data_IF_127624193551
#
_entry.id   IF_127624193551
#
_cell.length_a   1.000
_cell.length_b   1.000
_cell.length_c   1.000
_cell.angle_alpha   90.00
_cell.angle_beta   90.00
_cell.angle_gamma   90.00
#
_symmetry.space_group_name_H-M   'P 1'
#
loop_
_entity.id
_entity.type
_entity.pdbx_description
1 polymer ?
#
# COMPACT_ATOMS: atom_id res chain seq x y z
N UNK A 1 11.34 2.84 -9.50
CA UNK A 1 11.44 2.92 -8.48
C UNK A 1 12.20 3.80 -7.38
N UNK A 2 11.82 4.61 -6.24
CA UNK A 2 12.79 5.61 -5.58
C UNK A 2 12.33 5.12 -4.21
N UNK A 3 13.73 5.01 -3.59
CA UNK A 3 13.85 5.07 -1.89
C UNK A 3 13.91 6.34 -1.59
N UNK A 4 13.11 7.33 -0.85
CA UNK A 4 12.83 8.66 -0.35
C UNK A 4 12.03 8.89 0.64
N UNK A 5 12.30 9.63 1.73
CA UNK A 5 11.62 10.28 2.22
C UNK A 5 10.36 10.86 2.00
N UNK A 6 8.67 10.33 2.71
CA UNK A 6 7.39 10.74 1.79
C UNK A 6 6.87 11.32 2.93
N UNK A 7 6.06 12.23 2.79
CA UNK A 7 5.57 13.22 3.42
C UNK A 7 3.92 12.32 3.84
N UNK A 8 3.12 12.50 4.69
CA UNK A 8 2.00 12.03 4.70
C UNK A 8 0.58 12.50 4.17
N UNK A 9 0.93 13.65 3.19
CA UNK A 9 0.29 14.34 2.04
C UNK A 9 0.39 13.46 0.95
N UNK A 10 1.62 13.18 0.37
CA UNK A 10 2.24 12.09 -0.64
C UNK A 10 1.80 10.44 -0.29
N UNK A 11 1.53 10.27 0.84
CA UNK A 11 1.22 8.68 1.05
C UNK A 11 -0.66 9.19 0.73
N UNK A 12 -1.10 9.82 1.42
CA UNK A 12 -3.03 10.50 1.54
C UNK A 12 -3.61 10.52 0.09
N UNK A 13 -2.22 10.82 -0.87
CA UNK A 13 -2.98 10.64 -2.23
C UNK A 13 -1.79 9.10 -2.98
N UNK A 14 -1.76 8.40 -2.50
CA UNK A 14 -1.32 7.38 -3.62
C UNK A 14 -1.86 6.28 -4.07
N UNK A 15 -2.11 5.78 -5.05
CA UNK A 15 -3.26 4.97 -5.56
C UNK A 15 -3.57 3.82 -4.82
N UNK A 16 -2.35 3.20 -4.34
CA UNK A 16 -2.39 2.15 -3.46
C UNK A 16 -0.90 1.83 -1.87
N UNK A 17 -0.98 1.23 -1.33
CA UNK A 17 -0.35 1.63 0.30
C UNK A 17 -0.26 -0.01 0.11
N UNK A 18 1.19 -0.45 0.90
CA UNK A 18 0.74 -1.85 1.52
C UNK A 18 2.32 -1.93 2.70
N UNK A 19 2.15 -2.48 3.48
CA UNK A 19 3.01 -3.06 4.48
C UNK A 19 3.66 -3.97 4.51
N UNK A 20 5.34 -4.69 4.45
CA UNK A 20 5.45 -5.81 4.72
C UNK A 20 5.81 -6.41 5.95
N UNK A 21 5.88 -7.82 6.15
CA UNK A 21 5.97 -7.98 7.59
C UNK A 21 6.38 -9.79 7.45
N UNK A 22 6.91 -10.11 8.62
CA UNK A 22 7.93 -11.35 8.31
C UNK A 22 6.53 -12.95 8.45
N UNK A 23 5.29 -12.10 8.69
CA UNK A 23 4.02 -13.48 9.13
C UNK A 23 3.00 -13.14 7.62
N UNK A 24 3.10 -12.10 7.02
CA UNK A 24 2.34 -11.82 5.96
C UNK A 24 2.55 -11.47 4.84
N UNK A 25 4.32 -11.26 5.14
CA UNK A 25 4.68 -10.78 3.91
C UNK A 25 4.35 -9.44 3.30
N UNK A 26 2.80 -9.27 2.57
CA UNK A 26 2.30 -8.27 2.00
C UNK A 26 1.10 -7.98 2.77
N UNK A 27 1.19 -6.86 3.44
CA UNK A 27 -0.22 -6.88 3.75
C UNK A 27 -0.67 -5.25 2.88
N UNK A 28 -1.58 -5.65 2.31
CA UNK A 28 -2.72 -4.24 1.77
C UNK A 28 -3.34 -2.82 3.06
N UNK A 29 -2.62 -1.88 2.44
CA UNK A 29 -3.27 -0.70 3.46
C UNK A 29 -4.68 -0.25 2.92
N UNK A 30 -5.47 -0.45 3.56
CA UNK A 30 -7.37 0.36 2.55
C UNK A 30 -7.64 1.65 2.78
N UNK A 31 -6.70 1.85 4.69
CA UNK A 31 -7.26 3.14 5.03
C UNK A 31 -6.21 3.66 5.82
N UNK A 32 -5.92 4.81 6.08
CA UNK A 32 -5.23 5.60 7.48
C UNK A 32 -6.03 7.08 7.36
N UNK A 33 -6.35 6.49 9.38
CA UNK A 33 -7.01 7.92 9.85
C UNK A 33 -8.59 8.40 9.26
N UNK A 34 -9.06 7.38 8.69
CA UNK A 34 -10.44 7.11 7.83
C UNK A 34 -10.24 7.88 6.37
N UNK A 35 -9.07 7.81 5.99
CA UNK A 35 -8.65 8.10 4.75
C UNK A 35 -8.59 7.53 4.10
N UNK A 36 -9.41 6.75 2.98
CA UNK A 36 -9.41 5.05 1.94
C UNK A 36 -8.68 5.48 1.00
N UNK A 37 -7.83 4.49 0.42
CA UNK A 37 -7.25 3.93 -0.73
C UNK A 37 -8.48 3.71 -1.63
N UNK A 38 -8.14 3.87 -2.89
CA UNK A 38 -8.12 3.51 -3.81
C UNK A 38 -9.94 3.04 -4.08
N UNK A 39 -10.20 1.30 -4.14
CA UNK A 39 -11.81 1.10 -3.88
C UNK A 39 -11.53 0.42 -2.79
N UNK A 40 -10.73 0.55 -1.74
CA UNK A 40 -10.17 -0.38 -0.50
C UNK A 40 -10.39 -1.82 -0.81
N UNK A 41 -9.84 -2.16 -1.91
CA UNK A 41 -9.13 -3.61 -2.53
C UNK A 41 -8.07 -3.62 -2.52
N UNK A 42 -6.87 -4.77 -2.71
CA UNK A 42 -5.99 -4.73 -3.15
C UNK A 42 -5.76 -4.10 -4.44
N UNK A 43 -5.29 -3.36 -4.70
CA UNK A 43 -4.39 -2.80 -5.95
C UNK A 43 -3.53 -3.63 -6.57
N UNK A 44 -3.79 -3.23 -8.18
CA UNK A 44 -2.81 -3.94 -8.96
C UNK A 44 -1.23 -4.42 -8.83
N UNK A 45 -0.72 -3.65 -8.49
CA UNK A 45 1.06 -3.67 -8.39
C UNK A 45 0.79 -4.59 -6.62
N UNK A 46 0.30 -3.96 -5.86
CA UNK A 46 -0.16 -5.02 -4.71
C UNK A 46 -0.17 -6.78 -5.10
N UNK A 47 -1.63 -7.09 -5.24
CA UNK A 47 -2.08 -8.27 -6.07
C UNK A 47 -0.33 -9.26 -6.97
N UNK A 48 -0.11 -8.41 -7.81
CA UNK A 48 1.02 -9.07 -8.26
C UNK A 48 1.93 -9.10 -7.45
N UNK A 49 2.44 -8.21 -6.74
CA UNK A 49 3.60 -8.37 -5.74
C UNK A 49 3.16 -9.44 -4.43
N UNK A 50 1.97 -9.96 -4.11
CA UNK A 50 1.54 -10.52 -2.98
C UNK A 50 1.52 -12.13 -3.74
N UNK A 51 1.39 -12.06 -4.99
CA UNK A 51 1.05 -13.19 -5.66
C UNK A 51 2.85 -13.55 -6.24
N UNK A 52 3.83 -13.62 -6.17
CA UNK A 52 4.79 -13.23 -6.45
C UNK A 52 6.02 -14.12 -5.06
N UNK A 53 5.19 -13.97 -4.21
CA UNK A 53 5.51 -14.59 -2.81
C UNK A 53 5.83 -15.71 -2.50
#
# INVERSE_FOLDING_TARGET
MTEKLFDLHEIATADEVFITNSLMEIMPVSSINGNVFGDALPGEITGILSAKI
#
